data_IF_344872697248
#
_entry.id   IF_344872697248
#
_cell.length_a   1.000
_cell.length_b   1.000
_cell.length_c   1.000
_cell.angle_alpha   90.00
_cell.angle_beta   90.00
_cell.angle_gamma   90.00
#
_symmetry.space_group_name_H-M   'P 1'
#
loop_
_entity.id
_entity.type
_entity.pdbx_description
1 polymer ?
#
# COMPACT_ATOMS: atom_id res chain seq x y z
N UNK A 1 4.42 -27.87 -7.62
CA UNK A 1 3.94 -26.48 -7.05
C UNK A 1 3.58 -26.28 -5.82
N UNK A 2 4.08 -25.57 -4.95
CA UNK A 2 3.54 -25.21 -3.18
C UNK A 2 2.56 -24.25 -3.75
N UNK A 3 1.22 -25.05 -2.81
CA UNK A 3 -0.05 -23.95 -2.84
C UNK A 3 0.55 -23.23 -1.29
N UNK A 4 -0.49 -22.48 -1.25
CA UNK A 4 -0.32 -20.38 -0.28
C UNK A 4 -0.49 -21.91 0.98
N UNK A 5 -0.78 -22.38 1.50
CA UNK A 5 -0.65 -23.32 2.50
C UNK A 5 0.58 -23.46 3.05
N UNK A 6 0.95 -24.29 1.83
CA UNK A 6 2.48 -24.54 2.22
C UNK A 6 3.46 -23.54 2.09
N UNK A 7 3.72 -22.35 1.37
CA UNK A 7 3.65 -21.17 1.79
C UNK A 7 4.22 -20.28 3.00
N UNK A 8 2.80 -20.08 3.56
CA UNK A 8 2.77 -19.75 5.00
C UNK A 8 3.21 -20.98 5.91
N UNK A 9 3.11 -22.43 5.89
CA UNK A 9 3.44 -23.00 6.77
C UNK A 9 5.05 -22.89 6.71
N UNK A 10 6.03 -22.91 5.72
CA UNK A 10 7.10 -23.03 5.33
C UNK A 10 8.06 -21.73 6.10
N UNK A 11 7.01 -20.34 5.64
CA UNK A 11 7.48 -19.16 6.73
C UNK A 11 7.35 -18.93 8.13
N UNK A 12 6.45 -20.14 8.78
CA UNK A 12 6.21 -19.93 10.48
C UNK A 12 5.92 -18.85 10.87
N UNK A 13 5.54 -17.83 10.37
CA UNK A 13 5.45 -16.31 10.51
C UNK A 13 3.92 -16.10 11.11
N UNK A 14 3.39 -15.67 12.61
CA UNK A 14 2.30 -15.14 12.73
C UNK A 14 2.00 -13.96 11.82
N UNK A 15 3.18 -13.42 11.45
CA UNK A 15 2.78 -11.82 10.88
C UNK A 15 2.64 -11.68 9.61
N UNK A 16 3.27 -12.82 9.08
CA UNK A 16 2.18 -13.26 7.59
C UNK A 16 1.12 -13.41 7.41
N UNK A 17 0.81 -14.87 8.55
CA UNK A 17 -0.66 -14.77 8.56
C UNK A 17 -1.52 -13.89 8.91
N UNK A 18 -1.15 -12.77 9.80
CA UNK A 18 -1.43 -11.27 9.97
C UNK A 18 -1.99 -10.50 8.14
N UNK A 19 -0.64 -10.38 7.81
CA UNK A 19 -1.30 -9.67 6.13
C UNK A 19 -1.75 -10.41 5.52
N UNK A 20 -1.94 -12.03 5.55
CA UNK A 20 -2.62 -12.68 4.84
C UNK A 20 -4.63 -12.32 5.58
N UNK A 21 -4.72 -12.20 6.63
CA UNK A 21 -6.03 -12.24 6.99
C UNK A 21 -6.29 -10.42 6.23
N UNK A 22 -5.32 -9.64 6.69
CA UNK A 22 -5.61 -8.42 6.12
C UNK A 22 -6.13 -8.16 4.86
N UNK A 23 -5.44 -8.81 3.69
CA UNK A 23 -5.63 -8.95 2.17
C UNK A 23 -6.44 -9.34 2.06
N UNK A 24 -7.14 -10.72 3.03
CA UNK A 24 -8.68 -11.79 2.82
C UNK A 24 -9.57 -10.39 2.85
N UNK A 25 -9.54 -9.49 3.43
CA UNK A 25 -10.68 -9.04 4.26
C UNK A 25 -10.75 -7.89 3.20
N UNK A 26 -9.63 -7.20 2.54
CA UNK A 26 -9.57 -6.03 1.62
C UNK A 26 -9.31 -4.69 2.61
N UNK A 27 -8.47 -5.53 3.97
CA UNK A 27 -8.12 -3.79 4.88
C UNK A 27 -7.06 -3.67 4.83
N UNK A 28 -6.77 -2.26 5.21
CA UNK A 28 -5.52 -1.26 5.22
C UNK A 28 -4.76 -1.51 5.97
N UNK A 29 -3.37 -2.12 5.58
CA UNK A 29 -2.59 -2.19 6.96
C UNK A 29 -0.75 -1.10 7.30
N UNK A 30 -0.34 -1.51 8.21
CA UNK A 30 0.27 -0.44 8.06
C UNK A 30 1.59 -1.76 8.93
N UNK A 31 2.69 -1.95 7.83
CA UNK A 31 3.68 -3.00 8.38
C UNK A 31 5.24 -2.08 8.69
N UNK A 32 5.64 -2.82 9.54
CA UNK A 32 6.90 -2.21 9.90
C UNK A 32 8.21 -3.41 9.51
N UNK A 33 9.26 -3.27 8.54
CA UNK A 33 10.06 -3.68 8.07
C UNK A 33 11.01 -2.80 7.06
N UNK A 34 12.04 -3.91 7.30
CA UNK A 34 13.01 -2.81 6.21
C UNK A 34 12.60 -3.78 4.18
N UNK A 35 11.72 -2.77 3.90
CA UNK A 35 11.20 -3.46 3.16
C UNK A 35 12.23 -3.06 1.95
N UNK A 36 12.38 -4.77 1.27
CA UNK A 36 13.08 -4.75 -0.01
C UNK A 36 12.74 -5.81 -0.52
N UNK A 37 13.34 -6.17 -1.66
CA UNK A 37 12.57 -7.18 -3.12
C UNK A 37 12.05 -8.45 -2.29
N UNK A 38 12.60 -8.93 -1.44
CA UNK A 38 11.99 -10.68 -0.87
C UNK A 38 10.79 -10.24 -0.09
N UNK A 39 10.60 -9.02 0.87
CA UNK A 39 9.36 -8.84 1.49
C UNK A 39 8.60 -8.52 0.15
N UNK A 40 8.39 -8.01 -0.57
CA UNK A 40 7.87 -7.43 -1.93
C UNK A 40 7.63 -8.67 -2.51
N UNK A 41 7.98 -9.28 -2.51
CA UNK A 41 7.64 -10.75 -3.33
C UNK A 41 6.87 -11.71 -3.06
N UNK A 42 7.00 -11.88 -1.27
CA UNK A 42 6.52 -12.43 -0.65
C UNK A 42 4.99 -11.63 -0.25
N UNK A 43 4.71 -10.61 0.02
CA UNK A 43 3.29 -9.53 -0.18
C UNK A 43 2.99 -9.82 -1.21
N UNK A 44 3.44 -9.56 -2.87
CA UNK A 44 2.77 -9.72 -3.52
C UNK A 44 2.31 -11.30 -4.06
N UNK A 45 2.89 -12.18 -3.40
CA UNK A 45 2.61 -13.86 -3.96
C UNK A 45 1.06 -13.95 -3.10
N UNK A 46 1.26 -13.03 -1.55
CA UNK A 46 -0.20 -12.97 -0.89
C UNK A 46 -1.14 -12.49 -1.38
N UNK A 47 -1.31 -11.13 -2.06
CA UNK A 47 -2.04 -10.75 -2.49
C UNK A 47 -2.35 -10.90 -3.42
N UNK A 48 -1.51 -11.58 -4.92
CA UNK A 48 -1.66 -12.41 -5.62
C UNK A 48 -3.25 -13.63 -5.48
N UNK A 49 -2.92 -14.14 -4.52
CA UNK A 49 -3.38 -15.85 -4.04
C UNK A 49 -4.89 -15.02 -3.68
N UNK A 50 -4.63 -13.94 -2.97
CA UNK A 50 -6.24 -13.50 -2.20
C UNK A 50 -7.17 -12.38 -3.41
N UNK A 51 -6.62 -12.72 -4.67
CA UNK A 51 -7.75 -11.87 -5.82
C UNK A 51 -7.10 -10.93 -6.52
N UNK A 52 -5.91 -9.93 -5.55
CA UNK A 52 -5.88 -8.43 -6.15
C UNK A 52 -5.01 -8.82 -8.02
N UNK A 53 -4.97 -8.15 -8.59
CA UNK A 53 -5.16 -7.87 -9.85
C UNK A 53 -3.64 -7.92 -10.03
N UNK A 54 -3.41 -6.56 -9.15
CA UNK A 54 -1.48 -6.57 -8.84
C UNK A 54 -1.22 -5.75 -7.91
N UNK A 55 -0.15 -5.57 -7.77
CA UNK A 55 0.69 -4.77 -6.50
C UNK A 55 1.29 -3.33 -7.14
N UNK A 56 0.92 -2.43 -6.97
CA UNK A 56 1.64 -1.43 -7.13
C UNK A 56 2.82 -0.53 -6.51
N UNK A 57 4.11 -0.50 -6.01
CA UNK A 57 4.77 -0.45 -5.31
C UNK A 57 5.71 1.11 -5.15
N UNK A 58 5.34 1.72 -4.30
CA UNK A 58 5.53 3.68 -4.47
C UNK A 58 7.06 3.43 -2.85
N UNK A 59 8.02 3.59 -3.86
CA UNK A 59 9.21 3.70 -3.34
C UNK A 59 9.14 5.29 -3.06
N UNK A 60 9.71 5.12 -1.57
CA UNK A 60 10.03 6.58 -1.05
C UNK A 60 11.29 6.90 -1.47
N UNK A 61 11.90 7.89 -2.17
CA UNK A 61 12.99 8.28 -3.14
C UNK A 61 13.69 9.53 -2.31
N UNK A 62 14.42 10.53 -2.12
CA UNK A 62 14.75 11.46 -1.86
C UNK A 62 14.22 12.65 -3.02
N UNK A 63 13.91 12.18 -3.88
CA UNK A 63 13.23 12.68 -5.32
C UNK A 63 11.91 12.68 -5.48
N UNK A 64 10.78 12.04 -4.56
CA UNK A 64 9.34 11.99 -4.80
C UNK A 64 9.28 12.87 -3.76
N UNK A 65 7.75 13.90 -4.45
CA UNK A 65 7.40 14.43 -3.61
C UNK A 65 5.64 14.76 -3.84
N UNK A 66 4.96 15.25 -3.26
CA UNK A 66 3.73 14.98 -3.15
C UNK A 66 2.97 15.48 -4.29
N UNK A 67 3.41 16.05 -5.27
CA UNK A 67 2.83 16.45 -6.53
C UNK A 67 2.83 14.92 -7.56
N UNK A 68 3.56 14.21 -7.26
CA UNK A 68 3.64 13.04 -7.47
C UNK A 68 2.48 11.96 -7.55
N UNK A 69 1.38 12.55 -6.38
CA UNK A 69 0.45 11.59 -6.10
C UNK A 69 -0.87 12.92 -6.74
N UNK A 70 -0.63 14.04 -7.11
CA UNK A 70 -1.76 14.55 -7.73
C UNK A 70 -2.09 14.49 -9.26
N UNK A 71 -2.86 15.18 -9.83
CA UNK A 71 -2.64 15.15 -11.66
C UNK A 71 -2.11 15.94 -12.40
N UNK A 72 -1.37 15.74 -13.04
CA UNK A 72 -0.25 16.57 -13.79
C UNK A 72 -1.15 17.41 -15.12
N UNK A 73 -0.78 18.98 -14.37
CA UNK A 73 -1.13 20.13 -15.29
C UNK A 73 -0.85 19.88 -16.88
N UNK A 74 -1.63 19.90 -17.70
CA UNK A 74 -1.19 20.06 -19.04
C UNK A 74 -2.44 21.04 -20.03
N UNK A 75 -1.98 21.70 -21.34
CA UNK A 75 -2.84 22.16 -22.25
C UNK A 75 -4.02 21.56 -22.24
N UNK A 76 -4.61 20.13 -21.93
CA UNK A 76 -5.50 19.44 -22.84
C UNK A 76 -6.78 18.94 -20.91
N UNK A 77 -6.06 19.67 -20.41
CA UNK A 77 -6.61 19.47 -19.17
C UNK A 77 -5.54 18.51 -18.17
N UNK A 78 -6.15 18.07 -16.67
CA UNK A 78 -5.18 17.33 -15.74
C UNK A 78 -4.57 15.83 -16.72
N UNK A 79 -3.79 15.99 -16.18
CA UNK A 79 -3.15 14.14 -16.84
C UNK A 79 -3.16 13.54 -15.50
N UNK A 80 -3.82 12.06 -15.49
CA UNK A 80 -3.72 11.18 -14.49
C UNK A 80 -2.07 10.25 -14.63
N UNK A 81 -1.81 10.25 -14.09
CA UNK A 81 -0.41 8.75 -13.90
C UNK A 81 -0.85 7.67 -14.28
N UNK A 82 -0.05 6.64 -14.77
CA UNK A 82 -0.25 5.24 -15.49
C UNK A 82 -1.09 4.91 -14.37
N UNK A 83 -0.07 4.69 -12.80
CA UNK A 83 -0.08 3.90 -11.98
C UNK A 83 -1.95 3.98 -11.48
N UNK A 84 -2.46 5.52 -11.28
CA UNK A 84 -3.38 5.66 -10.81
C UNK A 84 -4.59 5.59 -12.06
N UNK A 85 -4.44 5.74 -13.37
CA UNK A 85 -5.18 5.45 -13.88
C UNK A 85 -5.57 3.92 -14.59
N UNK A 86 -4.71 2.70 -13.88
CA UNK A 86 -5.32 1.17 -14.02
C UNK A 86 -6.15 1.39 -13.05
N UNK A 87 -6.12 1.63 -12.12
CA UNK A 87 -6.70 1.26 -10.75
C UNK A 87 -8.13 2.18 -11.23
N UNK A 88 -8.20 3.26 -11.66
CA UNK A 88 -9.43 4.15 -11.97
C UNK A 88 -10.03 3.54 -13.19
N UNK A 89 -9.65 3.07 -13.67
CA UNK A 89 -10.35 2.46 -15.23
C UNK A 89 -11.01 1.20 -15.35
N UNK A 90 -9.76 0.53 -14.08
CA UNK A 90 -9.76 -1.14 -13.78
C UNK A 90 -11.25 -1.27 -12.48
N UNK A 91 -11.98 -1.04 -12.68
CA UNK A 91 -12.96 -1.07 -11.41
C UNK A 91 -13.49 -2.54 -11.03
N UNK A 92 -13.54 -3.50 -11.92
CA UNK A 92 -13.51 -4.57 -11.64
C UNK A 92 -12.30 -5.83 -11.00
N UNK A 93 -11.42 -4.94 -11.31
CA UNK A 93 -10.08 -5.39 -10.67
C UNK A 93 -9.64 -4.92 -9.70
N UNK A 94 -8.86 -5.40 -8.34
CA UNK A 94 -8.92 -4.91 -7.35
C UNK A 94 -6.77 -5.01 -6.98
N UNK A 95 -6.64 -3.86 -6.59
CA UNK A 95 -5.42 -3.65 -5.97
C UNK A 95 -4.47 -3.84 -5.55
N UNK A 96 -3.82 -3.78 -5.13
CA UNK A 96 -2.66 -3.30 -3.79
C UNK A 96 -1.90 -2.29 -4.20
N UNK A 97 -1.78 -1.42 -3.14
CA UNK A 97 -1.12 0.05 -3.25
C UNK A 97 0.01 0.01 -2.20
N UNK A 98 1.38 0.02 -2.22
CA UNK A 98 2.46 0.07 -1.38
C UNK A 98 3.49 0.84 -1.55
N UNK A 99 2.87 2.22 -0.06
CA UNK A 99 3.79 3.13 -0.17
C UNK A 99 5.04 2.75 0.88
N UNK A 100 6.50 2.98 0.38
CA UNK A 100 7.20 2.29 1.34
C UNK A 100 8.28 3.67 1.88
N UNK A 101 8.39 3.62 3.07
CA UNK A 101 9.11 5.21 3.71
C UNK A 101 10.56 4.55 4.48
N UNK A 102 11.26 4.89 4.08
CA UNK A 102 12.81 4.98 4.77
C UNK A 102 12.96 6.01 5.54
N UNK A 103 12.54 6.73 5.84
CA UNK A 103 12.67 8.36 6.11
C UNK A 103 11.49 8.99 6.58
N UNK A 104 11.86 9.78 7.49
CA UNK A 104 10.06 10.56 7.66
C UNK A 104 10.11 11.75 6.16
N UNK A 105 9.11 11.82 6.15
CA UNK A 105 8.87 12.93 5.21
C UNK A 105 7.21 13.32 5.15
N UNK A 106 6.88 14.09 5.86
CA UNK A 106 6.05 14.59 6.53
C UNK A 106 5.04 15.26 5.47
N UNK A 107 5.43 15.64 4.35
CA UNK A 107 4.80 16.38 2.95
C UNK A 107 4.12 15.40 2.26
N UNK A 108 5.20 14.15 1.83
CA UNK A 108 4.43 13.02 1.31
C UNK A 108 3.36 11.96 2.43
N UNK A 109 3.72 12.18 3.60
CA UNK A 109 3.11 11.21 4.23
C UNK A 109 1.21 11.94 4.57
N UNK A 110 1.28 13.04 4.21
CA UNK A 110 0.18 14.15 4.30
C UNK A 110 -0.87 14.36 3.13
N UNK A 111 0.52 13.85 2.08
CA UNK A 111 -0.16 14.05 0.84
C UNK A 111 -0.86 12.21 0.67
N UNK A 112 -0.25 11.60 1.60
CA UNK A 112 -1.44 9.88 1.19
C UNK A 112 -2.25 10.20 1.83
N UNK A 113 -2.58 10.86 2.82
CA UNK A 113 -3.87 11.03 3.66
C UNK A 113 -5.28 10.68 2.95
N UNK A 114 -5.78 11.22 1.94
CA UNK A 114 -6.50 10.94 1.49
C UNK A 114 -6.69 10.23 0.88
N UNK A 115 -5.31 9.03 -0.04
CA UNK A 115 -5.54 7.91 -0.70
C UNK A 115 -5.53 6.99 0.60
N UNK A 116 -5.40 6.82 1.77
CA UNK A 116 -5.24 6.15 2.78
C UNK A 116 -6.42 6.00 3.60
N UNK A 117 -6.84 7.02 4.00
CA UNK A 117 -8.25 7.16 4.84
C UNK A 117 -9.55 7.58 3.97
N UNK A 118 -9.42 8.02 2.56
CA UNK A 118 -10.57 8.11 2.25
C UNK A 118 -11.03 7.03 0.62
N UNK A 119 -10.15 6.01 0.21
CA UNK A 119 -9.48 5.48 -1.03
C UNK A 119 -10.18 6.95 -2.34
N UNK A 120 -9.57 7.59 -1.98
CA UNK A 120 -9.38 8.46 -3.43
C UNK A 120 -8.00 8.76 -4.09
N UNK A 121 -8.30 8.73 -5.33
CA UNK A 121 -7.11 8.88 -5.93
C UNK A 121 -7.47 9.87 -7.26
N UNK A 122 -6.33 11.20 -7.20
CA UNK A 122 -6.96 12.24 -8.37
C UNK A 122 -8.04 12.64 -8.25
N UNK A 123 -8.50 12.80 -6.54
CA UNK A 123 -9.54 13.32 -6.60
C UNK A 123 -11.06 12.53 -6.95
N UNK A 124 -10.79 11.14 -7.19
CA UNK A 124 -11.75 10.27 -7.27
C UNK A 124 -11.98 9.12 -6.40
N UNK A 125 -13.13 8.76 -6.11
CA UNK A 125 -13.55 7.51 -4.55
C UNK A 125 -13.10 6.53 -5.71
N UNK A 126 -12.40 5.37 -4.83
CA UNK A 126 -12.15 4.19 -5.62
C UNK A 126 -12.64 3.38 -4.49
N UNK A 127 -13.18 2.06 -5.09
CA UNK A 127 -13.40 0.95 -4.21
C UNK A 127 -12.84 -0.35 -4.48
N UNK A 128 -11.84 -0.41 -5.43
CA UNK A 128 -10.66 -1.55 -5.99
C UNK A 128 -9.19 -1.19 -5.20
N UNK A 129 -9.19 -0.99 -4.46
CA UNK A 129 -7.95 -0.47 -3.85
C UNK A 129 -7.68 -0.73 -2.24
N UNK A 130 -6.59 -1.26 -2.32
CA UNK A 130 -6.14 -1.72 -0.90
C UNK A 130 -4.67 -0.97 -0.71
N UNK A 131 -4.68 -0.16 0.75
CA UNK A 131 -3.66 0.45 0.87
C UNK A 131 -2.41 -0.14 2.12
N UNK A 132 -1.24 -0.47 1.46
CA UNK A 132 -0.33 -1.32 2.51
C UNK A 132 0.64 0.61 2.70
N UNK A 133 0.87 0.45 4.09
CA UNK A 133 2.01 1.44 4.30
C UNK A 133 3.40 0.82 5.14
N UNK A 134 4.71 0.86 4.37
CA UNK A 134 5.41 0.09 4.89
C UNK A 134 6.56 1.21 5.35
N UNK A 135 6.89 0.95 6.78
CA UNK A 135 7.76 1.75 7.12
C UNK A 135 8.95 0.88 8.41
N UNK A 136 10.43 1.88 8.33
CA UNK A 136 10.95 1.51 9.15
C UNK A 136 11.13 2.15 10.52
N UNK A 137 11.80 1.26 11.27
CA UNK A 137 11.80 1.73 12.64
C UNK A 137 11.89 3.60 12.66
N UNK A 138 12.28 4.23 12.17
CA UNK A 138 12.55 5.27 12.14
C UNK A 138 11.59 6.60 11.82
N UNK A 139 10.53 5.92 11.07
CA UNK A 139 9.55 6.44 10.68
C UNK A 139 8.19 7.01 11.13
N UNK A 140 7.79 8.15 11.44
CA UNK A 140 6.82 8.63 12.17
C UNK A 140 5.22 8.33 11.22
N UNK A 141 4.57 7.83 11.97
CA UNK A 141 2.98 7.79 11.11
C UNK A 141 2.05 8.79 11.72
N UNK A 142 1.39 9.37 10.42
CA UNK A 142 0.85 10.43 11.34
C UNK A 142 -0.59 10.11 11.93
N UNK A 143 -0.98 10.53 12.82
CA UNK A 143 -1.64 9.51 13.84
C UNK A 143 -3.76 10.04 13.08
N UNK A 144 -3.73 10.23 12.08
CA UNK A 144 -5.04 9.67 11.75
C UNK A 144 -4.83 8.27 10.64
N UNK A 145 -3.81 8.49 10.17
CA UNK A 145 -3.44 6.89 9.31
C UNK A 145 -3.15 5.84 10.61
N UNK A 146 -2.49 6.29 11.73
CA UNK A 146 -2.59 4.68 12.92
C UNK A 146 -3.50 5.10 13.38
N UNK A 147 -4.47 6.12 13.73
CA UNK A 147 -6.05 5.36 14.32
C UNK A 147 -6.76 4.68 13.10
N UNK A 148 -6.56 4.63 11.77
CA UNK A 148 -7.46 3.74 10.75
C UNK A 148 -6.86 2.43 10.70
N UNK A 149 -5.91 2.37 10.91
CA UNK A 149 -4.97 0.74 11.14
C UNK A 149 -5.32 -0.22 12.40
N UNK A 150 -6.01 1.16 13.71
CA UNK A 150 -6.50 0.33 14.81
C UNK A 150 -4.73 0.78 15.76
N UNK A 151 -3.96 1.80 15.74
CA UNK A 151 -3.36 1.78 16.19
C UNK A 151 -2.16 1.37 16.56
N UNK A 152 -1.05 1.53 17.32
CA UNK A 152 0.07 0.92 17.39
C UNK A 152 0.03 -0.47 17.52
N UNK A 153 -0.57 -0.63 17.62
CA UNK A 153 -0.81 -2.55 17.78
C UNK A 153 -1.30 -3.13 17.10
N UNK A 154 -1.62 -2.18 15.66
CA UNK A 154 -1.84 -2.64 14.82
C UNK A 154 -1.11 -3.14 13.83
N UNK A 155 0.02 -2.41 13.86
CA UNK A 155 1.75 -2.37 13.14
C UNK A 155 2.21 -3.91 13.17
N UNK A 156 1.83 -4.58 12.43
CA UNK A 156 2.32 -5.56 11.46
C UNK A 156 4.04 -5.33 11.63
N UNK A 157 5.06 -6.29 12.43
CA UNK A 157 6.21 -6.72 12.15
C UNK A 157 6.49 -7.37 11.70
N UNK A 158 7.37 -7.34 10.55
CA UNK A 158 8.33 -8.18 9.53
C UNK A 158 9.30 -8.36 9.67
#
# INVERSE_FOLDING_TARGET
MKNIKDFILEQSNDNIQSILYKLEGDEDMIINTDFGVRTEEKITKLAKHTGYEDVITWWRTDKMEPKDLAPMPSNKGNLIPSWAKTIIDNQNKKYLLIFVFDKNNDKLMDALMPIYLKHELMGKKVKNMTCCLAITDNVNVSKPILSRAGGERSIIKL
#
